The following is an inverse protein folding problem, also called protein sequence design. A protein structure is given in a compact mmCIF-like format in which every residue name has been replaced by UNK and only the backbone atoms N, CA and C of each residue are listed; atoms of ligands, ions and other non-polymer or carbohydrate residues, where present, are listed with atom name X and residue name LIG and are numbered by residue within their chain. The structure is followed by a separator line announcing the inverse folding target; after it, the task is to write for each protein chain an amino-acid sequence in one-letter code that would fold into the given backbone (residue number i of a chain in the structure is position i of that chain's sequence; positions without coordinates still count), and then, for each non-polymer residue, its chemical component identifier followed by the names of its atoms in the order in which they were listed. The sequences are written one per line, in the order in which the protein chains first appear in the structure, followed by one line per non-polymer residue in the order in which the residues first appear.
data_IF_288148630019
#
_entry.id   IF_288148630019
#
_cell.length_a   1.000
_cell.length_b   1.000
_cell.length_c   1.000
_cell.angle_alpha   90.00
_cell.angle_beta   90.00
_cell.angle_gamma   90.00
#
_symmetry.space_group_name_H-M   'P 1'
#
loop_
_entity.id
_entity.type
_entity.pdbx_description
1 polymer ?
#
# COMPACT_ATOMS: atom_id res chain seq x y z
N UNK A 1 -14.96 0.48 -3.87
CA UNK A 1 -13.73 -0.28 -4.13
C UNK A 1 -12.63 0.30 -5.17
N UNK A 2 -11.91 -0.11 -5.33
CA UNK A 2 -10.47 0.40 -6.72
C UNK A 2 -9.83 -0.87 -7.17
N UNK A 3 -9.86 -0.83 -8.65
CA UNK A 3 -9.46 -2.24 -9.31
C UNK A 3 -8.03 -1.77 -9.61
N UNK A 4 -7.02 -2.71 -9.84
CA UNK A 4 -5.76 -2.27 -10.22
C UNK A 4 -5.90 -3.18 -11.19
N UNK A 5 -5.55 -2.63 -12.32
CA UNK A 5 -5.26 -3.64 -13.72
C UNK A 5 -3.84 -3.52 -14.23
N UNK A 6 -3.11 -4.98 -14.33
CA UNK A 6 -1.66 -5.50 -14.19
C UNK A 6 -2.02 -6.11 -15.68
N UNK A 7 -0.58 -6.06 -15.94
CA UNK A 7 -0.55 -7.02 -17.47
C UNK A 7 -0.91 -8.76 -17.25
N UNK A 8 -0.84 -8.74 -15.97
CA UNK A 8 -1.03 -9.99 -14.81
C UNK A 8 -2.45 -10.65 -14.77
N UNK A 9 -3.29 -9.25 -14.60
CA UNK A 9 -4.94 -9.60 -14.10
C UNK A 9 -5.70 -8.73 -13.14
N UNK A 10 -6.27 -8.39 -13.04
CA UNK A 10 -7.31 -6.96 -12.27
C UNK A 10 -7.16 -7.69 -10.29
N UNK A 11 -6.79 -6.59 -9.61
CA UNK A 11 -6.65 -6.94 -8.61
C UNK A 11 -7.85 -6.01 -7.72
N UNK A 12 -8.90 -6.51 -7.19
CA UNK A 12 -9.82 -5.72 -6.96
C UNK A 12 -9.49 -5.14 -5.00
N UNK A 13 -9.33 -4.10 -4.80
CA UNK A 13 -9.27 -3.35 -3.28
C UNK A 13 -10.73 -3.22 -2.95
N UNK A 14 -10.62 -3.69 -1.08
CA UNK A 14 -11.71 -2.44 -0.75
C UNK A 14 -10.86 -1.77 0.31
N UNK A 15 -11.46 -0.59 0.48
CA UNK A 15 -10.52 -0.01 1.22
C UNK A 15 -11.61 0.95 2.68
N UNK A 16 -10.45 1.23 3.84
CA UNK A 16 -11.63 1.04 4.84
C UNK A 16 -11.35 2.91 5.69
N UNK A 17 -11.89 3.36 5.00
CA UNK A 17 -12.28 5.07 4.94
C UNK A 17 -12.46 5.43 6.12
N UNK A 18 -13.22 4.26 7.36
CA UNK A 18 -13.68 4.37 8.68
C UNK A 18 -12.70 4.53 9.55
N UNK A 19 -11.89 3.81 9.03
CA UNK A 19 -10.30 3.48 10.20
C UNK A 19 -9.30 4.18 9.59
N UNK A 20 -8.93 4.49 8.48
CA UNK A 20 -7.84 5.12 7.78
C UNK A 20 -8.48 6.46 7.24
N UNK A 21 -9.25 7.31 7.49
CA UNK A 21 -9.97 7.89 6.61
C UNK A 21 -8.62 9.43 5.39
N UNK A 22 -7.54 9.59 6.18
CA UNK A 22 -6.48 10.40 5.44
C UNK A 22 -5.72 9.56 4.64
N UNK A 23 -5.61 8.61 5.19
CA UNK A 23 -4.55 7.14 4.39
C UNK A 23 -5.77 6.86 2.94
N UNK A 24 -6.88 6.47 3.17
CA UNK A 24 -7.81 6.53 1.90
C UNK A 24 -8.09 7.32 0.74
N UNK A 25 -7.98 8.92 1.72
CA UNK A 25 -8.58 10.11 0.77
C UNK A 25 -7.40 9.98 -0.10
N UNK A 26 -5.84 9.89 0.59
CA UNK A 26 -4.54 10.24 -0.37
C UNK A 26 -4.49 9.40 -1.41
N UNK A 27 -4.87 7.95 -1.21
CA UNK A 27 -4.93 6.72 -2.40
C UNK A 27 -5.91 7.16 -3.32
N UNK A 28 -7.37 7.61 -3.18
CA UNK A 28 -8.11 7.93 -3.84
C UNK A 28 -7.59 8.87 -4.77
N UNK A 29 -6.70 10.18 -3.59
CA UNK A 29 -6.19 11.25 -5.01
C UNK A 29 -5.23 10.90 -5.84
N UNK A 30 -4.30 9.79 -5.99
CA UNK A 30 -3.46 9.33 -6.56
C UNK A 30 -4.60 8.70 -7.61
N UNK A 31 -5.20 7.85 -7.28
CA UNK A 31 -6.15 7.01 -8.09
C UNK A 31 -6.65 8.04 -9.41
N UNK A 32 -7.46 9.04 -8.52
CA UNK A 32 -8.27 10.16 -9.69
C UNK A 32 -7.32 10.88 -10.40
N UNK A 33 -6.34 11.34 -10.22
CA UNK A 33 -5.11 11.88 -10.54
C UNK A 33 -4.46 10.98 -11.76
N UNK A 34 -4.32 9.50 -12.04
CA UNK A 34 -3.89 8.92 -13.14
C UNK A 34 -2.22 8.75 -12.45
N UNK A 35 -2.04 9.03 -11.41
CA UNK A 35 -1.02 8.89 -10.64
C UNK A 35 -0.19 7.22 -10.57
N UNK A 36 -0.87 6.28 -10.53
CA UNK A 36 -0.67 4.59 -10.82
C UNK A 36 -0.85 4.33 -12.06
N UNK A 37 -0.80 4.98 -12.98
CA UNK A 37 -1.08 4.33 -14.63
C UNK A 37 0.58 3.90 -14.62
N UNK A 38 0.85 2.82 -15.36
CA UNK A 38 2.19 2.53 -16.19
C UNK A 38 3.24 2.54 -14.80
N UNK A 39 2.69 2.26 -13.42
CA UNK A 39 3.45 2.68 -12.44
C UNK A 39 4.00 0.55 -12.56
N UNK A 40 5.34 0.50 -12.00
CA UNK A 40 5.50 -0.85 -11.56
C UNK A 40 5.25 -1.52 -10.29
N UNK A 41 5.18 -2.73 -9.90
CA UNK A 41 5.29 -3.66 -8.72
C UNK A 41 6.95 -3.99 -8.38
N UNK A 42 8.08 -2.95 -8.52
CA UNK A 42 9.15 -2.46 -8.58
C UNK A 42 10.09 -3.42 -7.30
N UNK A 43 9.01 -4.13 -6.44
CA UNK A 43 10.11 -4.82 -4.83
C UNK A 43 9.05 -5.53 -5.13
N UNK A 44 8.80 -7.19 -5.19
CA UNK A 44 8.34 -7.97 -5.26
C UNK A 44 9.54 -9.14 -4.22
N UNK A 45 8.89 -9.68 -2.72
CA UNK A 45 9.86 -10.45 -2.07
C UNK A 45 8.70 -11.22 -1.07
N UNK A 46 9.10 -12.76 -2.45
CA UNK A 46 8.18 -14.28 -1.97
C UNK A 46 8.33 -14.54 -0.99
N UNK A 47 6.47 -14.67 -0.41
CA UNK A 47 6.29 -14.75 0.96
C UNK A 47 6.46 -13.69 1.93
N UNK A 48 6.83 -12.59 1.09
CA UNK A 48 6.69 -11.38 2.38
C UNK A 48 5.39 -10.16 1.73
N UNK A 49 6.18 -9.57 0.54
CA UNK A 49 4.90 -8.59 0.04
C UNK A 49 5.15 -8.24 -1.38
N UNK A 50 4.96 -7.48 -2.40
CA UNK A 50 4.70 -6.93 -3.52
C UNK A 50 4.30 -5.47 -3.34
N UNK A 51 5.58 -4.76 -3.80
CA UNK A 51 5.46 -2.90 -3.72
C UNK A 51 5.30 -2.30 -4.63
N UNK A 52 4.64 -1.05 -4.59
CA UNK A 52 4.12 -0.63 -6.03
C UNK A 52 3.94 1.07 -5.65
N UNK A 53 3.53 1.42 -6.91
CA UNK A 53 3.16 2.95 -7.26
C UNK A 53 3.86 4.00 -7.42
N UNK A 54 5.45 3.75 -7.27
CA UNK A 54 6.31 4.95 -7.32
C UNK A 54 7.10 5.08 -8.23
N UNK A 55 7.30 4.11 -9.50
CA UNK A 55 8.63 3.94 -10.19
C UNK A 55 7.75 3.56 -11.57
N UNK A 56 8.30 4.15 -12.60
CA UNK A 56 8.27 3.97 -14.03
C UNK A 56 8.57 2.72 -14.77
N UNK A 57 8.13 2.68 -15.69
CA UNK A 57 9.25 0.94 -16.34
C UNK A 57 10.33 1.34 -16.76
N UNK A 58 10.66 2.92 -16.71
CA UNK A 58 11.92 3.16 -17.09
C UNK A 58 13.20 3.26 -15.58
N UNK A 59 12.65 3.03 -14.51
CA UNK A 59 12.51 3.57 -13.03
C UNK A 59 13.00 4.77 -12.62
N UNK A 60 12.42 5.46 -13.59
CA UNK A 60 12.13 6.83 -13.08
C UNK A 60 11.15 7.14 -11.63
N UNK A 61 11.35 7.55 -11.06
CA UNK A 61 10.41 7.82 -9.64
C UNK A 61 8.95 8.65 -9.92
N UNK A 62 8.25 8.55 -10.43
CA UNK A 62 6.95 9.56 -10.04
C UNK A 62 7.01 10.50 -8.69
N UNK A 63 6.71 12.05 -9.34
CA UNK A 63 6.35 12.72 -8.39
C UNK A 63 5.13 12.78 -7.07
N UNK A 64 5.31 13.19 -6.39
CA UNK A 64 4.11 12.84 -5.12
C UNK A 64 3.82 14.07 -4.78
N UNK A 65 2.65 14.71 -4.30
CA UNK A 65 2.18 15.51 -3.26
C UNK A 65 2.80 15.35 -1.99
N UNK A 66 2.50 15.77 -1.03
CA UNK A 66 3.14 16.24 0.58
C UNK A 66 2.63 14.97 1.25
N UNK A 67 3.59 14.23 2.48
CA UNK A 67 2.98 12.72 2.89
C UNK A 67 1.55 13.24 3.80
N UNK A 68 1.32 12.00 3.67
CA UNK A 68 0.19 12.06 4.74
C UNK A 68 0.60 10.93 6.20
N UNK A 69 0.05 11.67 7.40
CA UNK A 69 0.00 10.70 8.66
C UNK A 69 -0.36 9.50 8.74
N UNK A 70 0.43 9.23 9.50
CA UNK A 70 0.54 7.27 9.43
C UNK A 70 -0.63 7.02 10.47
N UNK A 71 -1.51 6.39 10.23
CA UNK A 71 -2.71 6.42 10.44
C UNK A 71 -3.07 4.80 11.45
N UNK A 72 -1.36 3.89 11.78
CA UNK A 72 -1.28 2.61 11.79
C UNK A 72 -1.95 1.47 13.41
N UNK A 73 -1.96 3.47 14.37
CA UNK A 73 -2.83 2.95 15.40
C UNK A 73 -4.18 2.35 15.33
N UNK A 74 -4.79 2.41 14.20
CA UNK A 74 -6.51 2.30 13.86
C UNK A 74 -6.57 1.02 14.19
N UNK A 75 -5.62 -0.34 14.23
CA UNK A 75 -6.35 -1.49 15.15
C UNK A 75 -6.17 -2.84 13.65
N UNK A 76 -5.95 -1.80 12.79
CA UNK A 76 -6.01 -2.80 11.43
C UNK A 76 -4.51 -3.13 11.45
N UNK A 77 -4.43 -4.99 11.01
CA UNK A 77 -3.00 -5.45 10.96
C UNK A 77 -2.53 -5.50 9.43
N UNK A 78 -1.61 -6.36 9.21
CA UNK A 78 -0.96 -6.40 8.09
C UNK A 78 -0.52 -8.24 7.77
N UNK A 79 -1.82 -8.34 7.63
CA UNK A 79 -2.25 -10.03 7.26
C UNK A 79 -2.03 -10.00 5.65
N UNK A 80 -2.11 -11.25 5.55
CA UNK A 80 -2.22 -12.02 3.86
C UNK A 80 -3.07 -11.27 3.35
N UNK A 81 -2.76 -10.24 1.98
CA UNK A 81 -3.59 -10.03 1.20
C UNK A 81 -4.42 -8.77 1.71
N UNK A 82 -3.66 -7.65 2.45
CA UNK A 82 -3.96 -6.56 2.99
C UNK A 82 -3.21 -5.63 2.11
N UNK A 83 -3.60 -4.37 2.09
CA UNK A 83 -2.78 -3.27 1.70
C UNK A 83 -2.06 -2.54 2.44
N UNK A 84 -0.76 -1.76 2.27
CA UNK A 84 -0.45 -0.94 3.66
C UNK A 84 0.27 0.23 2.63
N UNK A 85 0.69 1.33 3.58
CA UNK A 85 1.51 2.60 2.79
C UNK A 85 2.62 2.11 3.16
N UNK A 86 3.93 2.05 2.43
CA UNK A 86 5.20 2.14 1.98
C UNK A 86 5.53 3.47 2.51
N UNK A 87 6.56 3.56 3.09
CA UNK A 87 7.15 4.83 3.80
C UNK A 87 8.19 4.74 3.91
N UNK A 88 9.27 5.57 4.66
CA UNK A 88 10.87 5.96 4.88
C UNK A 88 10.85 5.49 6.23
N UNK A 89 11.86 5.59 7.09
CA UNK A 89 11.98 5.33 8.08
C UNK A 89 11.20 6.53 9.15
N UNK A 90 11.02 7.55 8.56
CA UNK A 90 9.81 8.44 9.42
C UNK A 90 8.51 7.87 8.93
N UNK A 91 8.03 7.93 10.42
CA UNK A 91 6.92 7.32 10.14
C UNK A 91 5.43 7.90 9.74
N UNK A 92 5.93 9.14 9.80
CA UNK A 92 4.50 10.16 8.76
C UNK A 92 5.45 10.50 7.23
N UNK A 93 5.80 9.76 6.74
CA UNK A 93 6.59 10.19 5.22
C UNK A 93 6.19 9.43 4.39
N UNK A 94 4.49 8.92 4.47
CA UNK A 94 3.87 7.93 3.06
C UNK A 94 3.55 9.13 2.71
N UNK A 95 3.47 8.44 0.88
CA UNK A 95 3.14 9.56 -0.60
C UNK A 95 1.83 8.54 -1.21
N UNK A 96 2.89 8.00 -1.79
CA UNK A 96 2.00 7.55 -3.04
C UNK A 96 2.47 5.55 -2.79
N UNK A 97 3.46 5.31 -2.58
CA UNK A 97 4.00 3.55 -3.03
C UNK A 97 3.16 3.14 -1.59
N UNK A 98 2.80 1.94 -2.18
CA UNK A 98 1.60 1.28 -1.38
C UNK A 98 2.62 -0.83 -1.68
N UNK A 99 2.29 -1.28 -0.11
CA UNK A 99 2.59 -2.80 -0.74
C UNK A 99 1.21 -3.73 0.00
N UNK A 100 1.58 -4.95 -1.17
CA UNK A 100 0.71 -6.04 -0.39
C UNK A 100 1.09 -6.85 0.23
N UNK A 101 0.25 -7.66 1.54
CA UNK A 101 0.86 -8.61 1.93
C UNK A 101 0.61 -9.24 1.52
N UNK A 102 1.41 -10.58 1.07
CA UNK A 102 1.45 -12.02 0.64
C UNK A 102 1.43 -13.07 2.03
N UNK A 103 1.41 -12.72 3.27
CA UNK A 103 1.91 -13.43 4.07
C UNK A 103 0.92 -12.40 5.65
N UNK A 104 0.92 -13.07 6.82
CA UNK A 104 0.77 -12.55 7.80
C UNK A 104 1.69 -12.18 8.52
N UNK A 105 2.15 -10.53 8.32
CA UNK A 105 3.60 -10.22 8.47
C UNK A 105 3.51 -9.20 10.29
N UNK A 106 3.15 -9.45 10.75
CA UNK A 106 2.65 -9.01 12.34
C UNK A 106 3.97 -8.16 12.90
N UNK A 107 4.92 -8.40 12.55
CA UNK A 107 6.05 -7.62 12.92
C UNK A 107 5.84 -6.07 12.02
N UNK A 108 5.00 -5.98 10.91
CA UNK A 108 4.68 -4.27 10.55
C UNK A 108 3.62 -3.61 10.96
N UNK A 109 3.11 -4.55 12.42
CA UNK A 109 1.82 -3.71 12.72
C UNK A 109 2.71 -2.58 13.61
N UNK A 110 1.34 -1.59 14.08
CA UNK A 110 1.43 -0.64 15.47
C UNK A 110 1.83 -1.37 16.56
N UNK A 111 3.20 -1.05 17.29
CA UNK A 111 2.74 -1.47 18.52
C UNK A 111 3.48 -0.22 19.69
N UNK A 112 4.01 1.29 19.19
CA UNK A 112 4.16 2.20 20.10
C UNK A 112 4.23 3.33 19.13
N UNK A 113 4.08 4.78 19.38
CA UNK A 113 4.29 5.95 18.24
C UNK A 113 5.82 6.13 18.58
N UNK A 114 6.66 5.65 18.07
CA UNK A 114 7.77 5.72 17.91
C UNK A 114 8.65 5.23 16.57
N UNK A 115 9.62 5.87 16.62
CA UNK A 115 9.86 5.51 15.09
C UNK A 115 9.99 4.40 14.41
N UNK A 116 10.56 3.01 15.32
CA UNK A 116 10.12 1.71 15.11
C UNK A 116 9.30 0.50 15.34
N UNK A 117 8.36 1.28 16.24
CA UNK A 117 7.38 0.77 16.75
C UNK A 117 5.98 1.08 15.98
N UNK A 118 6.08 2.53 15.40
CA UNK A 118 4.04 2.85 14.60
C UNK A 118 4.12 2.07 13.59
N UNK A 119 4.94 1.14 12.85
CA UNK A 119 4.24 -0.17 11.73
C UNK A 119 4.21 0.72 10.20
N UNK A 120 3.26 -0.22 10.07
CA UNK A 120 3.07 0.66 8.67
C UNK A 120 1.52 0.29 8.57
N UNK A 121 0.72 1.65 7.70
CA UNK A 121 -0.81 1.92 8.42
C UNK A 121 -1.80 1.18 6.93
N UNK A 122 -1.94 -0.45 7.34
CA UNK A 122 -3.52 -0.92 6.32
C UNK A 122 -4.40 0.12 6.20
N UNK A 123 -4.57 -0.02 4.96
CA UNK A 123 -6.09 0.88 4.70
C UNK A 123 -6.76 0.03 4.24
N UNK A 124 -6.74 -1.18 3.37
CA UNK A 124 -7.93 -1.98 2.94
C UNK A 124 -7.32 -3.45 2.55
N UNK A 125 -7.89 -4.18 1.96
CA UNK A 125 -7.69 -5.40 1.42
C UNK A 125 -8.13 -5.41 0.41
N UNK A 126 -7.83 -6.79 -0.24
CA UNK A 126 -7.52 -7.87 -1.59
C UNK A 126 -8.72 -8.72 -1.39
N UNK A 127 -9.96 -8.47 -2.40
CA UNK A 127 -10.98 -8.66 -2.21
C UNK A 127 -11.24 -9.82 -3.32
N UNK A 128 -10.54 -9.52 -4.46
CA UNK A 128 -10.54 -10.14 -5.60
C UNK A 128 -9.47 -10.06 -6.37
N UNK A 129 -9.09 -11.13 -7.16
CA UNK A 129 -7.71 -11.28 -7.79
C UNK A 129 -6.13 -12.07 -6.49
N UNK A 130 -6.49 -12.55 -5.76
CA UNK A 130 -5.38 -12.74 -4.98
C UNK A 130 -4.63 -13.73 -5.58
N UNK A 131 -4.85 -14.73 -6.84
CA UNK A 131 -4.11 -15.21 -7.77
C UNK A 131 -3.62 -14.30 -9.00
N UNK A 132 -3.86 -13.08 -8.75
CA UNK A 132 -3.19 -12.06 -9.53
C UNK A 132 -1.66 -11.47 -8.67
N UNK A 133 -2.33 -11.61 -7.31
CA UNK A 133 -0.84 -10.99 -6.40
C UNK A 133 0.42 -12.05 -6.28
N UNK A 134 -0.41 -13.42 -6.32
CA UNK A 134 0.31 -14.69 -6.29
C UNK A 134 1.50 -14.69 -7.47
N UNK A 135 0.98 -13.92 -8.61
CA UNK A 135 1.59 -14.37 -9.90
C UNK A 135 2.58 -13.47 -10.23
N UNK A 136 2.77 -11.86 -9.12
CA UNK A 136 3.75 -11.18 -9.61
C UNK A 136 4.84 -11.60 -8.30
#
# INVERSE_FOLDING_TARGET
MVKLHTNLGTITLELDAEKAPKTVANFLQYVESGHYANTLFHRVIDGFMIQGGGFMPDMAQKATEAPVENEAANGLKNDAYTIAMARTPDPHSATAQFFINVADNDFLNFRAPTAQGFGYCVFGKVVEGQDVVDKI
#
